data_IF_865141993203
#
_entry.id   IF_865141993203
#
_cell.length_a   1.000
_cell.length_b   1.000
_cell.length_c   1.000
_cell.angle_alpha   90.00
_cell.angle_beta   90.00
_cell.angle_gamma   90.00
#
_symmetry.space_group_name_H-M   'P 1'
#
loop_
_entity.id
_entity.type
_entity.pdbx_description
1 polymer ?
#
# COMPACT_ATOMS: atom_id res chain seq x y z
N UNK A 1 11.65 10.97 42.09
CA UNK A 1 12.33 11.29 40.92
C UNK A 1 12.71 10.83 39.63
N UNK A 2 12.79 11.06 38.13
CA UNK A 2 12.90 10.47 37.37
C UNK A 2 14.51 10.12 37.01
N UNK A 3 15.38 8.98 37.09
CA UNK A 3 16.35 8.79 37.68
C UNK A 3 17.00 9.75 35.35
N UNK A 4 17.68 10.53 35.47
CA UNK A 4 18.26 11.50 34.39
C UNK A 4 18.90 9.96 33.85
N UNK A 5 18.76 9.83 32.92
CA UNK A 5 19.59 8.80 31.88
C UNK A 5 21.45 8.85 32.34
N UNK A 6 22.22 8.17 32.26
CA UNK A 6 23.69 7.87 32.34
C UNK A 6 24.30 8.88 31.14
N UNK A 7 25.45 9.57 31.12
CA UNK A 7 26.29 10.20 30.09
C UNK A 7 26.42 9.41 28.87
N UNK A 8 26.67 7.65 29.21
CA UNK A 8 27.12 6.66 28.17
C UNK A 8 25.56 6.69 27.82
N UNK A 9 24.64 6.68 28.04
CA UNK A 9 23.64 6.24 27.56
C UNK A 9 22.88 7.13 26.86
N UNK A 10 23.20 8.39 26.70
CA UNK A 10 23.19 9.92 25.92
C UNK A 10 23.72 9.71 24.70
N UNK A 11 25.10 9.33 24.69
CA UNK A 11 26.25 8.87 23.89
C UNK A 11 25.35 8.10 23.02
N UNK A 12 25.30 6.99 23.42
CA UNK A 12 24.45 5.93 23.09
C UNK A 12 23.30 6.07 22.11
N UNK A 13 22.55 7.04 22.63
CA UNK A 13 20.93 7.35 21.97
C UNK A 13 21.44 8.33 20.71
N UNK A 14 22.64 9.38 20.79
CA UNK A 14 22.83 10.18 20.33
C UNK A 14 23.44 9.35 18.69
N UNK A 15 24.48 8.41 18.77
CA UNK A 15 25.19 7.57 18.16
C UNK A 15 23.67 6.68 17.14
N UNK A 16 22.57 6.02 18.02
CA UNK A 16 21.56 5.25 16.99
C UNK A 16 20.81 6.47 16.38
N UNK A 17 20.22 7.41 16.55
CA UNK A 17 19.63 8.60 16.19
C UNK A 17 20.74 8.45 14.87
N UNK A 18 21.69 8.29 14.34
CA UNK A 18 22.27 8.64 13.28
C UNK A 18 22.45 7.58 12.80
N UNK A 19 22.09 6.51 12.86
CA UNK A 19 22.00 5.05 12.38
C UNK A 19 21.80 5.72 10.74
N UNK A 20 21.89 5.00 10.20
CA UNK A 20 21.56 5.04 8.52
C UNK A 20 19.92 4.71 7.98
N UNK A 21 19.70 3.07 8.90
CA UNK A 21 18.41 2.51 8.99
C UNK A 21 17.39 3.67 9.63
N UNK A 22 15.89 3.79 8.97
CA UNK A 22 15.04 4.95 9.52
C UNK A 22 14.46 3.94 10.48
N UNK A 23 14.46 2.40 10.29
CA UNK A 23 13.67 1.72 11.65
C UNK A 23 14.60 1.95 13.04
N UNK A 24 15.81 2.19 12.92
CA UNK A 24 16.95 1.74 14.27
C UNK A 24 16.12 3.80 14.83
N UNK A 25 16.33 4.43 13.83
CA UNK A 25 15.91 5.55 14.59
C UNK A 25 14.72 5.73 15.23
N UNK A 26 13.65 5.75 14.51
CA UNK A 26 12.57 5.26 15.13
C UNK A 26 12.03 4.78 16.67
N UNK A 27 12.62 3.75 16.09
CA UNK A 27 13.33 2.38 17.85
C UNK A 27 13.57 3.94 18.49
N UNK A 28 14.49 4.26 18.44
CA UNK A 28 15.18 5.07 19.59
C UNK A 28 14.56 6.37 20.35
N UNK A 29 14.02 7.25 18.89
CA UNK A 29 13.02 8.53 19.08
C UNK A 29 11.92 7.71 20.29
N UNK A 30 11.29 6.80 19.88
CA UNK A 30 10.27 6.26 20.66
C UNK A 30 10.57 5.80 22.22
N UNK A 31 11.66 5.44 22.16
CA UNK A 31 12.42 5.32 23.78
C UNK A 31 12.30 6.95 24.29
N UNK A 32 13.26 7.32 23.51
CA UNK A 32 13.43 8.88 24.35
C UNK A 32 12.22 9.45 24.89
N UNK A 33 10.99 9.65 23.75
CA UNK A 33 9.76 10.06 24.43
C UNK A 33 9.36 8.97 25.64
N UNK A 34 9.22 7.67 25.39
CA UNK A 34 8.84 6.91 26.33
C UNK A 34 9.26 6.54 27.79
N UNK A 35 10.48 6.69 27.50
CA UNK A 35 11.89 7.04 28.57
C UNK A 35 12.28 8.88 29.34
N UNK A 36 10.77 9.72 28.60
CA UNK A 36 11.17 10.94 28.75
C UNK A 36 12.64 11.79 29.11
N UNK A 37 13.17 11.67 28.19
CA UNK A 37 14.65 11.64 27.79
C UNK A 37 15.12 13.13 27.09
N UNK A 38 15.02 14.03 28.46
CA UNK A 38 15.30 15.56 28.14
C UNK A 38 16.59 15.85 28.55
N UNK A 39 17.16 15.68 27.19
CA UNK A 39 18.73 16.25 27.34
C UNK A 39 18.72 17.46 25.62
N UNK A 40 19.13 18.31 26.17
CA UNK A 40 19.13 19.26 25.10
C UNK A 40 19.98 18.73 23.73
N UNK A 41 21.07 18.01 23.75
CA UNK A 41 21.65 17.58 22.49
C UNK A 41 20.49 16.60 21.84
N UNK A 42 20.08 15.54 23.01
CA UNK A 42 18.78 14.92 22.07
C UNK A 42 17.67 15.83 21.22
N UNK A 43 17.11 16.86 21.83
CA UNK A 43 16.07 17.76 21.56
C UNK A 43 16.48 18.49 20.18
N UNK A 44 17.88 18.56 20.21
CA UNK A 44 18.64 19.21 18.82
C UNK A 44 18.34 18.42 17.81
N UNK A 45 19.11 17.49 18.14
CA UNK A 45 18.82 16.28 16.70
C UNK A 45 17.63 16.31 16.98
N UNK A 46 16.52 15.90 17.80
CA UNK A 46 15.36 15.38 17.30
C UNK A 46 14.70 16.89 16.31
N UNK A 47 15.44 18.02 16.42
CA UNK A 47 14.37 19.39 15.60
C UNK A 47 15.43 19.10 13.97
N UNK A 48 16.74 18.70 14.27
CA UNK A 48 16.63 18.45 12.97
C UNK A 48 16.20 17.84 11.91
N UNK A 49 16.23 16.01 12.13
CA UNK A 49 15.36 15.19 12.16
C UNK A 49 13.94 15.54 11.59
N UNK A 50 12.65 16.35 12.41
CA UNK A 50 12.07 16.81 11.80
C UNK A 50 11.90 17.55 10.45
N UNK A 51 13.18 18.17 10.47
CA UNK A 51 13.29 19.15 8.98
C UNK A 51 13.94 18.19 8.09
N UNK A 52 14.84 18.03 8.28
CA UNK A 52 15.93 17.34 7.39
C UNK A 52 16.25 15.48 7.08
N UNK A 53 15.23 14.85 7.88
CA UNK A 53 15.21 13.53 7.40
C UNK A 53 14.45 13.33 6.35
N UNK A 54 15.02 11.75 5.15
CA UNK A 54 14.34 11.35 4.33
C UNK A 54 13.26 10.67 4.68
N UNK A 55 13.15 10.26 5.33
CA UNK A 55 11.70 9.24 5.71
C UNK A 55 10.74 10.05 6.80
N UNK A 56 9.05 10.47 6.05
CA UNK A 56 8.19 11.13 6.50
C UNK A 56 7.75 10.08 7.71
N UNK A 57 7.90 9.09 8.03
CA UNK A 57 8.06 8.68 8.94
C UNK A 57 8.75 8.81 10.26
N UNK A 58 9.92 8.82 10.26
CA UNK A 58 11.24 9.57 11.13
C UNK A 58 10.86 11.16 11.17
N UNK A 59 10.23 11.59 10.38
CA UNK A 59 9.94 13.05 11.07
C UNK A 59 8.41 13.10 11.89
N UNK A 60 7.72 12.00 11.45
CA UNK A 60 6.88 12.38 12.61
C UNK A 60 7.14 11.58 13.61
N UNK A 61 7.57 10.78 13.97
CA UNK A 61 8.39 10.23 14.96
C UNK A 61 8.82 11.27 15.78
N UNK A 62 9.78 11.72 15.43
CA UNK A 62 10.72 13.05 16.23
C UNK A 62 9.70 13.89 16.45
N UNK A 63 8.49 14.45 15.61
CA UNK A 63 7.84 15.26 16.08
C UNK A 63 6.98 15.04 17.23
N UNK A 64 6.07 13.81 17.56
CA UNK A 64 5.56 13.30 18.56
C UNK A 64 6.95 13.02 19.99
N UNK A 65 8.14 13.07 19.19
CA UNK A 65 8.84 13.15 20.59
C UNK A 65 8.98 14.34 21.46
N UNK A 66 9.44 15.27 20.30
CA UNK A 66 9.33 16.53 21.09
C UNK A 66 8.42 17.25 22.19
N UNK A 67 6.85 17.04 21.29
CA UNK A 67 5.36 17.35 22.08
C UNK A 67 5.66 16.21 23.52
N UNK A 68 6.38 14.86 23.64
CA UNK A 68 5.94 14.53 24.95
C UNK A 68 7.38 14.65 25.61
N UNK A 69 8.42 15.46 24.85
CA UNK A 69 9.39 16.02 26.07
C UNK A 69 8.43 17.40 26.39
N UNK A 70 7.97 18.03 26.03
CA UNK A 70 7.05 19.57 25.80
C UNK A 70 6.33 19.51 27.04
N UNK A 71 5.16 18.73 27.05
CA UNK A 71 4.02 18.65 27.49
C UNK A 71 3.91 17.57 28.73
N UNK A 72 5.08 16.51 28.42
CA UNK A 72 4.83 15.90 29.77
C UNK A 72 3.78 14.68 28.83
N UNK A 73 3.56 14.68 28.29
CA UNK A 73 2.51 13.62 27.27
C UNK A 73 2.88 13.43 25.94
N UNK A 74 2.39 12.15 25.60
CA UNK A 74 2.28 11.59 24.03
C UNK A 74 1.30 12.37 23.34
N UNK A 75 1.29 13.04 22.04
CA UNK A 75 0.32 13.31 21.39
C UNK A 75 -0.57 11.81 20.90
N UNK A 76 -1.96 12.56 20.91
CA UNK A 76 -3.11 11.37 20.58
C UNK A 76 -2.98 10.49 19.40
N UNK A 77 -2.19 11.32 18.17
CA UNK A 77 -2.31 11.05 16.94
C UNK A 77 -0.32 10.42 17.03
N UNK A 78 0.32 10.12 17.74
CA UNK A 78 1.63 9.38 17.76
C UNK A 78 1.72 8.46 17.20
N UNK A 79 2.69 8.38 15.91
CA UNK A 79 2.36 7.05 15.04
C UNK A 79 2.90 5.77 15.38
N UNK A 80 3.50 5.76 16.95
CA UNK A 80 3.38 4.35 17.59
C UNK A 80 1.87 4.30 18.55
N UNK A 81 1.06 5.26 18.84
CA UNK A 81 0.11 4.86 19.79
C UNK A 81 -0.88 4.32 19.49
N UNK A 82 -0.86 4.70 18.05
CA UNK A 82 -1.83 3.67 17.10
C UNK A 82 -1.26 2.50 16.24
N UNK A 83 -1.92 1.36 16.69
CA UNK A 83 -1.07 0.30 15.53
C UNK A 83 -0.73 0.21 14.85
N UNK A 84 0.29 1.00 14.21
CA UNK A 84 0.29 1.13 12.62
C UNK A 84 -0.41 0.23 12.13
N UNK A 85 -1.72 0.23 11.17
CA UNK A 85 -2.21 -0.43 10.36
C UNK A 85 -0.97 -0.80 9.14
N UNK A 86 -0.68 -1.81 9.77
CA UNK A 86 0.44 -2.83 9.02
C UNK A 86 -0.26 -2.80 7.77
N UNK A 87 0.52 -2.15 6.84
CA UNK A 87 0.32 -1.52 4.97
C UNK A 87 -0.26 -3.59 4.65
N UNK A 88 -0.97 -4.15 5.35
CA UNK A 88 -1.34 -5.82 5.49
C UNK A 88 -0.50 -6.11 4.26
N UNK A 89 0.48 -6.47 4.33
CA UNK A 89 1.10 -7.40 3.62
C UNK A 89 0.60 -8.58 2.96
N UNK A 90 0.14 -8.15 1.64
CA UNK A 90 -1.01 -9.57 0.86
C UNK A 90 -0.14 -10.90 1.30
N UNK A 91 -0.23 -11.31 1.87
CA UNK A 91 0.05 -13.21 2.40
C UNK A 91 0.58 -13.32 0.90
N UNK A 92 2.05 -14.11 0.96
CA UNK A 92 2.42 -14.62 -0.36
C UNK A 92 1.14 -15.47 -1.64
N UNK A 93 0.26 -16.36 -0.44
CA UNK A 93 -0.85 -16.76 -0.99
C UNK A 93 -2.40 -16.24 -1.34
N UNK A 94 -2.63 -14.86 -1.11
CA UNK A 94 -3.45 -13.53 -1.21
C UNK A 94 -2.84 -13.04 -2.52
N UNK A 95 -1.71 -12.53 -2.61
CA UNK A 95 -0.74 -12.27 -3.77
C UNK A 95 -1.19 -13.21 -4.79
N UNK A 96 -0.75 -14.55 -4.81
CA UNK A 96 -0.76 -15.29 -5.78
C UNK A 96 -2.43 -15.88 -6.03
N UNK A 97 -3.12 -16.03 -5.55
CA UNK A 97 -4.65 -15.60 -5.68
C UNK A 97 -5.26 -14.58 -6.62
N UNK A 98 -4.51 -13.44 -6.06
CA UNK A 98 -5.12 -12.49 -6.59
C UNK A 98 -4.66 -12.50 -8.43
N UNK A 99 -3.18 -12.74 -8.75
CA UNK A 99 -2.63 -12.77 -9.75
C UNK A 99 -3.49 -14.11 -10.39
N UNK A 100 -3.89 -15.25 -9.94
CA UNK A 100 -4.60 -16.46 -10.87
C UNK A 100 -5.95 -15.53 -11.03
N UNK A 101 -6.67 -15.10 -10.18
CA UNK A 101 -7.93 -14.44 -10.92
C UNK A 101 -8.02 -13.12 -11.90
N UNK A 102 -6.71 -12.23 -11.53
CA UNK A 102 -6.43 -11.74 -12.73
C UNK A 102 -5.85 -11.67 -14.25
N UNK A 103 -4.60 -13.05 -14.08
CA UNK A 103 -4.69 -13.42 -15.30
C UNK A 103 -5.44 -14.27 -15.83
N UNK A 104 -5.67 -15.12 -14.83
CA UNK A 104 -7.13 -16.72 -15.49
C UNK A 104 -7.77 -15.96 -16.44
N UNK A 105 -8.20 -14.85 -16.00
CA UNK A 105 -9.66 -14.10 -16.94
C UNK A 105 -8.74 -13.99 -18.22
N UNK A 106 -7.99 -13.44 -18.25
CA UNK A 106 -7.33 -12.98 -19.49
C UNK A 106 -6.77 -14.56 -20.40
N UNK A 107 -6.52 -15.40 -19.90
CA UNK A 107 -6.34 -16.62 -20.56
C UNK A 107 -7.38 -17.34 -20.68
N UNK A 108 -8.41 -17.61 -19.82
CA UNK A 108 -9.80 -18.03 -19.94
C UNK A 108 -10.48 -17.55 -21.37
N UNK A 109 -10.43 -15.97 -21.35
CA UNK A 109 -11.29 -15.53 -22.41
C UNK A 109 -10.44 -15.56 -23.52
N UNK A 110 -8.96 -15.67 -23.60
CA UNK A 110 -7.96 -15.57 -25.10
C UNK A 110 -8.38 -17.24 -25.52
N UNK A 111 -8.61 -18.06 -24.63
CA UNK A 111 -8.80 -19.49 -25.43
C UNK A 111 -9.99 -19.80 -25.88
N UNK A 112 -11.18 -19.25 -25.04
CA UNK A 112 -12.66 -19.13 -25.65
C UNK A 112 -12.67 -18.15 -27.13
N UNK A 113 -11.94 -17.20 -27.16
CA UNK A 113 -12.08 -16.66 -28.64
C UNK A 113 -11.24 -17.21 -29.31
N UNK A 114 -10.12 -18.41 -29.06
CA UNK A 114 -9.88 -19.24 -30.12
C UNK A 114 -10.88 -20.60 -30.60
N UNK A 115 -11.78 -20.96 -29.23
CA UNK A 115 -12.66 -21.71 -29.69
C UNK A 115 -14.14 -21.21 -30.78
N UNK A 116 -13.96 -19.98 -30.34
CA UNK A 116 -14.94 -19.23 -31.15
C UNK A 116 -14.95 -19.02 -32.62
N UNK A 117 -13.78 -19.06 -33.15
CA UNK A 117 -12.98 -18.80 -34.48
C UNK A 117 -13.96 -19.84 -35.22
N UNK A 118 -14.54 -20.70 -34.92
CA UNK A 118 -14.89 -21.91 -36.12
C UNK A 118 -16.55 -22.14 -35.55
N UNK A 119 -16.95 -21.16 -34.53
CA UNK A 119 -18.35 -21.64 -34.01
C UNK A 119 -19.24 -20.34 -34.84
N UNK A 120 -20.22 -20.58 -36.15
CA UNK A 120 -21.14 -19.20 -36.58
C UNK A 120 -22.10 -19.17 -35.92
N UNK A 121 -22.21 -17.76 -35.10
CA UNK A 121 -23.33 -17.62 -34.11
C UNK A 121 -22.90 -16.53 -33.41
N UNK A 122 -23.87 -15.21 -33.04
CA UNK A 122 -23.70 -14.34 -32.06
C UNK A 122 -24.06 -14.20 -31.00
N UNK A 123 -24.19 -15.27 -30.27
CA UNK A 123 -24.65 -16.07 -28.94
C UNK A 123 -23.04 -15.96 -27.83
N UNK A 124 -22.04 -16.14 -28.66
CA UNK A 124 -20.96 -16.36 -28.26
C UNK A 124 -20.42 -15.64 -26.68
N UNK A 125 -20.25 -14.19 -27.49
CA UNK A 125 -20.28 -13.21 -26.11
C UNK A 125 -20.97 -13.29 -25.18
N UNK A 126 -22.61 -13.48 -25.33
CA UNK A 126 -22.91 -13.51 -24.21
C UNK A 126 -23.21 -14.63 -23.46
N UNK A 127 -22.59 -15.87 -23.94
CA UNK A 127 -22.57 -17.07 -23.11
C UNK A 127 -20.85 -16.64 -22.14
N UNK A 128 -19.95 -15.78 -22.73
CA UNK A 128 -18.33 -15.93 -22.00
C UNK A 128 -18.82 -14.99 -21.11
N UNK A 129 -19.57 -13.57 -21.73
CA UNK A 129 -20.29 -12.99 -20.61
C UNK A 129 -20.64 -13.72 -19.28
N UNK A 130 -21.99 -14.72 -19.75
CA UNK A 130 -22.41 -15.37 -18.12
C UNK A 130 -21.43 -16.40 -17.28
N UNK A 131 -20.61 -17.20 -18.41
CA UNK A 131 -19.61 -18.06 -17.67
C UNK A 131 -18.84 -16.96 -16.57
N UNK A 132 -18.21 -15.67 -17.40
CA UNK A 132 -16.87 -15.09 -16.05
C UNK A 132 -17.84 -14.32 -14.59
N UNK A 133 -19.23 -13.74 -15.50
CA UNK A 133 -20.43 -13.12 -14.04
C UNK A 133 -20.23 -14.76 -12.88
N UNK A 134 -20.43 -15.72 -13.88
CA UNK A 134 -20.74 -16.66 -12.74
C UNK A 134 -19.54 -17.31 -12.03
N UNK A 135 -18.67 -17.12 -12.66
CA UNK A 135 -16.93 -17.41 -11.90
C UNK A 135 -17.36 -16.54 -11.22
N UNK A 136 -17.11 -15.21 -11.53
CA UNK A 136 -16.85 -14.14 -10.23
C UNK A 136 -17.41 -14.28 -8.80
N UNK A 137 -19.15 -14.71 -9.31
CA UNK A 137 -19.67 -14.93 -7.90
C UNK A 137 -19.20 -16.16 -7.34
N UNK A 138 -19.33 -17.11 -8.00
CA UNK A 138 -18.66 -18.38 -7.49
C UNK A 138 -17.25 -18.25 -6.23
N UNK A 139 -16.14 -17.35 -7.10
CA UNK A 139 -15.49 -17.32 -6.68
C UNK A 139 -15.23 -16.14 -5.45
N UNK A 140 -16.43 -15.57 -5.33
CA UNK A 140 -16.62 -14.12 -4.56
C UNK A 140 -16.50 -14.61 -3.02
N UNK A 141 -17.51 -15.90 -3.13
CA UNK A 141 -17.87 -16.43 -1.84
C UNK A 141 -16.69 -17.36 -1.43
N UNK A 142 -15.79 -18.27 -2.19
CA UNK A 142 -15.20 -19.21 -2.31
C UNK A 142 -13.65 -18.61 -1.98
N UNK A 143 -13.13 -17.74 -2.79
CA UNK A 143 -12.04 -17.27 -2.53
C UNK A 143 -11.74 -15.52 -3.09
N UNK A 144 -12.33 -14.87 -2.27
CA UNK A 144 -12.25 -13.68 -2.59
C UNK A 144 -10.80 -12.72 -3.10
N UNK A 145 -9.73 -13.35 -2.65
CA UNK A 145 -8.94 -12.61 -3.43
C UNK A 145 -8.96 -12.95 -4.88
N UNK A 146 -9.19 -14.03 -5.33
CA UNK A 146 -9.18 -13.92 -6.79
C UNK A 146 -10.08 -13.62 -7.41
N UNK A 147 -11.52 -13.56 -6.59
CA UNK A 147 -12.26 -13.03 -7.29
C UNK A 147 -12.18 -11.48 -7.54
N UNK A 148 -11.60 -10.83 -6.71
CA UNK A 148 -11.11 -9.15 -6.64
C UNK A 148 -10.02 -8.69 -7.55
N UNK A 149 -9.21 -10.44 -8.25
CA UNK A 149 -8.50 -10.20 -9.31
C UNK A 149 -8.83 -10.27 -10.30
N UNK A 150 -10.44 -11.06 -10.23
CA UNK A 150 -10.90 -11.30 -11.56
C UNK A 150 -11.86 -9.93 -12.24
N UNK A 151 -12.52 -9.18 -10.58
CA UNK A 151 -13.44 -7.56 -11.02
C UNK A 151 -12.33 -6.71 -11.68
N UNK A 152 -10.93 -6.47 -11.44
CA UNK A 152 -9.42 -5.63 -11.47
C UNK A 152 -9.42 -6.12 -13.16
N UNK A 153 -9.53 -7.22 -13.70
CA UNK A 153 -9.51 -7.62 -14.95
C UNK A 153 -10.61 -6.84 -15.99
N UNK A 154 -11.55 -7.19 -15.69
CA UNK A 154 -13.10 -6.71 -16.07
C UNK A 154 -12.80 -5.31 -16.25
N UNK A 155 -12.35 -4.45 -14.83
CA UNK A 155 -12.19 -3.21 -15.23
C UNK A 155 -10.97 -2.53 -16.29
N UNK A 156 -9.73 -3.42 -16.00
CA UNK A 156 -8.89 -3.19 -17.34
C UNK A 156 -9.69 -3.39 -18.66
N UNK A 157 -10.17 -4.46 -19.48
CA UNK A 157 -10.74 -4.91 -20.17
C UNK A 157 -11.94 -3.69 -20.67
N UNK A 158 -12.58 -3.51 -20.02
CA UNK A 158 -13.89 -2.54 -20.09
C UNK A 158 -12.80 -0.97 -20.66
N UNK A 159 -12.25 -0.61 -19.74
CA UNK A 159 -10.92 0.07 -19.88
C UNK A 159 -10.00 0.71 -21.97
N UNK A 160 -9.92 -0.75 -21.94
CA UNK A 160 -9.12 -0.82 -23.27
C UNK A 160 -10.48 -0.95 -23.86
N UNK A 161 -11.92 -1.52 -23.98
CA UNK A 161 -12.66 -1.44 -24.87
C UNK A 161 -12.91 0.01 -25.11
N UNK A 162 -13.33 0.53 -24.08
CA UNK A 162 -13.20 2.11 -24.21
C UNK A 162 -12.33 2.88 -24.82
N UNK A 163 -11.62 2.87 -24.58
CA UNK A 163 -10.30 3.59 -25.58
C UNK A 163 -10.13 3.16 -26.60
N UNK A 164 -10.09 1.99 -26.82
CA UNK A 164 -10.10 2.10 -28.03
C UNK A 164 -11.06 1.74 -29.13
N UNK A 165 -12.43 2.08 -28.66
CA UNK A 165 -13.50 2.73 -29.11
C UNK A 165 -13.93 3.60 -29.55
N UNK A 166 -13.11 4.79 -28.29
CA UNK A 166 -12.78 6.46 -29.24
C UNK A 166 -11.78 6.24 -29.79
N UNK A 167 -10.94 5.95 -29.87
CA UNK A 167 -10.08 6.21 -30.89
C UNK A 167 -10.79 5.56 -32.07
N UNK A 168 -11.03 4.18 -32.07
CA UNK A 168 -11.37 3.90 -33.64
C UNK A 168 -12.47 4.61 -34.24
N UNK A 169 -13.81 5.28 -33.19
CA UNK A 169 -14.76 6.41 -33.47
C UNK A 169 -13.86 7.78 -34.28
N UNK A 170 -12.99 8.30 -33.38
CA UNK A 170 -12.61 9.63 -33.89
C UNK A 170 -11.80 9.77 -35.03
N UNK A 171 -11.01 8.20 -35.41
CA UNK A 171 -10.47 7.74 -36.36
C UNK A 171 -11.08 8.02 -38.02
N UNK A 172 -12.81 7.49 -37.83
CA UNK A 172 -13.51 6.73 -38.52
C UNK A 172 -14.39 8.35 -38.73
N UNK A 173 -14.44 9.09 -37.68
CA UNK A 173 -14.94 10.55 -38.00
C UNK A 173 -14.09 11.54 -38.54
N UNK A 174 -12.88 11.50 -38.85
CA UNK A 174 -11.67 12.07 -39.39
C UNK A 174 -11.57 11.84 -40.53
N UNK A 175 -11.37 10.44 -40.89
CA UNK A 175 -11.36 9.91 -42.06
C UNK A 175 -12.53 10.29 -42.97
N UNK A 176 -13.84 10.19 -42.45
CA UNK A 176 -14.92 10.33 -43.11
C UNK A 176 -15.89 11.73 -43.66
N UNK A 177 -15.14 12.83 -42.76
CA UNK A 177 -15.72 14.43 -42.85
C UNK A 177 -15.10 14.99 -43.88
#
# INVERSE_FOLDING_TARGET
>A
MAEQPSEETIIKLLEELRSDAAYRRMAVIKTIAEQRVDDERIVKILKTIVTEDMSDAVRGYAQAALYALEHGQLPPDAPWSTPVASKKERSPKEATDFNIGFFGMFAVNFLLWIISINIPGSFFPALVLLLNLGALVGFAFTRPAIASGMLRALAVAFGIVVVVGLFVGVVCLVAFS
#
